data_IF_366171537649
#
_entry.id   IF_366171537649
#
_cell.length_a   1.000
_cell.length_b   1.000
_cell.length_c   1.000
_cell.angle_alpha   90.00
_cell.angle_beta   90.00
_cell.angle_gamma   90.00
#
_symmetry.space_group_name_H-M   'P 1'
#
loop_
_entity.id
_entity.type
_entity.pdbx_description
1 polymer ?
#
# COMPACT_ATOMS: atom_id res chain seq x y z
N UNK A 1 -35.99 -42.08 66.82
CA UNK A 1 -34.96 -42.94 66.45
C UNK A 1 -34.94 -42.80 64.73
N UNK A 2 -33.61 -43.31 64.52
CA UNK A 2 -33.03 -43.14 63.37
C UNK A 2 -32.24 -41.43 63.12
N UNK A 3 -30.92 -41.62 63.04
CA UNK A 3 -30.28 -40.59 62.75
C UNK A 3 -29.81 -40.62 61.18
N UNK A 4 -28.89 -39.90 60.70
CA UNK A 4 -28.30 -39.87 59.46
C UNK A 4 -28.23 -38.80 58.37
N UNK A 5 -27.31 -37.98 59.37
CA UNK A 5 -25.73 -37.11 58.34
C UNK A 5 -25.82 -35.98 57.10
N UNK A 6 -25.22 -35.23 57.30
CA UNK A 6 -24.96 -33.93 56.99
C UNK A 6 -24.29 -34.80 55.60
N UNK A 7 -23.58 -33.36 54.66
CA UNK A 7 -23.69 -31.94 54.35
C UNK A 7 -23.43 -31.23 53.17
N UNK A 8 -24.26 -29.82 53.09
CA UNK A 8 -23.27 -28.86 52.28
C UNK A 8 -23.59 -28.72 50.74
N UNK A 9 -24.48 -28.02 50.28
CA UNK A 9 -23.75 -26.58 49.51
C UNK A 9 -24.97 -25.31 49.34
N UNK A 10 -24.65 -24.26 50.78
CA UNK A 10 -24.83 -22.92 50.27
C UNK A 10 -24.07 -21.88 48.52
N UNK A 11 -25.22 -21.79 47.73
CA UNK A 11 -25.27 -20.92 46.90
C UNK A 11 -25.08 -19.67 46.74
N UNK A 12 -23.61 -19.14 47.51
CA UNK A 12 -23.68 -17.75 46.89
C UNK A 12 -23.65 -16.72 45.68
N UNK A 13 -25.02 -16.17 45.39
CA UNK A 13 -24.84 -15.74 44.31
C UNK A 13 -24.06 -14.00 44.44
N UNK A 14 -22.97 -14.28 42.83
CA UNK A 14 -21.78 -14.04 42.35
C UNK A 14 -22.79 -12.17 41.40
N UNK A 15 -22.51 -11.46 41.56
CA UNK A 15 -22.98 -9.99 40.63
C UNK A 15 -21.60 -9.96 39.74
N UNK A 16 -22.07 -10.36 38.57
CA UNK A 16 -20.98 -9.90 37.74
C UNK A 16 -21.04 -9.03 37.38
N UNK A 17 -19.81 -8.03 37.54
CA UNK A 17 -20.38 -6.55 37.20
C UNK A 17 -19.79 -6.62 35.35
N UNK A 18 -20.48 -6.09 34.65
CA UNK A 18 -20.30 -5.94 32.70
C UNK A 18 -19.28 -5.29 33.03
N UNK A 19 -18.30 -5.42 32.21
CA UNK A 19 -17.36 -4.23 31.30
C UNK A 19 -17.37 -3.30 30.54
N UNK A 20 -17.96 -2.08 30.59
CA UNK A 20 -17.87 -0.88 30.52
C UNK A 20 -16.83 -0.64 28.97
N UNK A 21 -17.04 -0.75 27.54
CA UNK A 21 -16.48 -0.35 27.01
C UNK A 21 -15.77 1.41 26.79
N UNK A 22 -14.20 1.53 27.39
CA UNK A 22 -13.45 2.63 27.45
C UNK A 22 -12.62 1.87 26.42
N UNK A 23 -12.50 1.99 24.93
CA UNK A 23 -11.34 2.00 24.19
C UNK A 23 -10.14 2.95 24.22
N UNK A 24 -9.53 2.82 25.40
CA UNK A 24 -7.99 3.43 26.21
C UNK A 24 -7.26 2.86 25.69
N UNK A 25 -6.77 3.56 24.77
CA UNK A 25 -4.34 3.11 24.33
C UNK A 25 -4.16 1.88 25.64
N UNK A 26 -4.43 0.81 25.88
CA UNK A 26 -3.56 0.00 26.08
C UNK A 26 -2.32 -0.81 24.90
N UNK A 27 -1.27 0.51 25.24
CA UNK A 27 -0.16 0.10 25.15
C UNK A 27 0.25 -1.06 25.88
N UNK A 28 0.39 -2.31 25.38
CA UNK A 28 0.70 -3.23 26.54
C UNK A 28 1.65 -3.21 27.78
N UNK A 29 2.18 -3.41 28.48
CA UNK A 29 3.30 -3.67 29.63
C UNK A 29 4.71 -4.61 28.69
N UNK A 30 4.12 -5.27 27.89
CA UNK A 30 5.26 -6.05 26.93
C UNK A 30 5.59 -5.03 25.52
N UNK A 31 5.12 -4.19 25.56
CA UNK A 31 5.85 -3.19 24.30
C UNK A 31 6.29 -2.20 25.16
N UNK A 32 6.34 -2.41 26.87
CA UNK A 32 6.82 -0.94 27.30
C UNK A 32 8.32 -2.14 27.89
N UNK A 33 8.13 -3.05 27.82
CA UNK A 33 9.20 -4.55 28.71
C UNK A 33 10.57 -4.56 27.66
N UNK A 34 10.58 -3.97 26.20
CA UNK A 34 11.62 -3.52 25.49
C UNK A 34 12.64 -2.05 25.69
N UNK A 35 12.01 -1.39 26.71
CA UNK A 35 13.03 -0.22 26.94
C UNK A 35 13.41 -0.75 28.14
N UNK A 36 14.03 -1.81 28.85
CA UNK A 36 14.80 -2.00 29.40
C UNK A 36 16.85 -1.71 29.14
N UNK A 37 16.64 -0.29 28.66
CA UNK A 37 18.45 -0.18 28.55
C UNK A 37 19.12 0.42 29.90
N UNK A 38 19.58 -0.76 30.65
CA UNK A 38 20.44 -0.36 31.75
C UNK A 38 22.01 -0.43 31.98
N UNK A 39 22.27 0.57 30.92
CA UNK A 39 23.48 1.01 30.76
C UNK A 39 23.76 2.43 30.71
N UNK A 40 24.97 2.98 31.71
CA UNK A 40 25.02 4.35 31.88
C UNK A 40 26.47 4.26 30.63
N UNK A 41 25.59 5.43 30.10
CA UNK A 41 26.60 5.37 28.60
C UNK A 41 28.05 6.48 29.31
N UNK A 42 28.84 5.84 29.07
CA UNK A 42 30.38 6.20 29.74
C UNK A 42 30.91 7.69 28.93
N UNK A 43 30.06 7.52 27.71
CA UNK A 43 30.84 9.13 27.02
C UNK A 43 29.83 9.66 25.88
N UNK A 44 29.97 10.78 25.93
CA UNK A 44 28.64 11.53 24.90
C UNK A 44 28.21 10.63 23.49
N UNK A 45 29.44 10.44 22.85
CA UNK A 45 29.10 9.85 21.38
C UNK A 45 28.09 8.19 21.71
N UNK A 46 28.79 7.74 22.70
CA UNK A 46 27.62 6.61 22.75
C UNK A 46 26.16 6.99 23.33
N UNK A 47 26.16 7.90 24.09
CA UNK A 47 24.96 8.28 24.10
C UNK A 47 24.03 9.09 23.04
N UNK A 48 24.99 9.80 22.04
CA UNK A 48 24.70 9.83 20.97
C UNK A 48 24.20 9.00 19.78
N UNK A 49 24.56 8.31 19.80
CA UNK A 49 24.17 6.93 19.24
C UNK A 49 23.12 6.04 19.40
N UNK A 50 23.07 6.14 20.84
CA UNK A 50 21.52 5.57 21.82
C UNK A 50 20.19 6.12 21.65
N UNK A 51 20.96 7.51 21.41
CA UNK A 51 19.56 8.26 21.22
C UNK A 51 19.26 8.30 19.84
N UNK A 52 20.24 8.33 18.88
CA UNK A 52 19.94 8.31 17.56
C UNK A 52 19.03 6.61 16.89
N UNK A 53 19.40 5.67 17.46
CA UNK A 53 19.65 4.52 17.90
C UNK A 53 17.62 4.04 17.92
N UNK A 54 17.10 4.89 19.27
CA UNK A 54 16.04 4.73 19.62
C UNK A 54 15.29 5.31 18.95
N UNK A 55 15.18 6.96 18.75
CA UNK A 55 14.79 7.86 17.71
C UNK A 55 14.63 7.24 16.59
N UNK A 56 15.27 6.31 15.50
CA UNK A 56 15.12 5.39 14.65
C UNK A 56 13.57 4.37 14.52
N UNK A 57 14.29 3.75 15.70
CA UNK A 57 12.93 2.23 16.25
C UNK A 57 12.06 3.29 16.48
N UNK A 58 11.45 4.76 17.04
CA UNK A 58 10.43 5.04 17.12
C UNK A 58 9.69 5.46 15.79
N UNK A 59 10.32 6.10 15.09
CA UNK A 59 9.97 6.79 13.77
C UNK A 59 9.71 5.20 12.58
N UNK A 60 9.93 4.11 13.11
CA UNK A 60 10.47 3.02 12.01
C UNK A 60 8.61 2.50 12.76
N UNK A 61 8.76 2.51 14.35
CA UNK A 61 7.43 1.87 14.68
C UNK A 61 6.11 2.94 14.45
N UNK A 62 6.20 4.06 14.60
CA UNK A 62 4.87 4.89 14.02
C UNK A 62 4.32 5.02 12.67
N UNK A 63 5.65 4.25 11.73
CA UNK A 63 5.18 4.47 10.47
C UNK A 63 4.81 3.12 10.65
N UNK A 64 4.99 1.97 10.93
CA UNK A 64 4.13 0.84 11.35
C UNK A 64 2.52 0.37 11.93
N UNK A 65 2.84 1.83 12.74
CA UNK A 65 1.37 1.71 13.24
C UNK A 65 0.25 2.35 12.25
N UNK A 66 0.94 4.04 11.90
CA UNK A 66 -0.03 4.72 10.86
C UNK A 66 -0.27 3.60 9.48
N UNK A 67 1.02 3.30 9.10
CA UNK A 67 0.70 2.30 8.07
C UNK A 67 -0.30 0.80 8.04
N UNK A 68 -0.25 0.57 9.33
CA UNK A 68 -1.53 -0.69 9.76
C UNK A 68 -2.72 -0.15 9.76
N UNK A 69 -3.09 1.20 10.13
CA UNK A 69 -4.45 1.93 9.99
C UNK A 69 -4.64 1.89 8.87
N UNK A 70 -4.15 2.36 7.94
CA UNK A 70 -4.52 2.74 6.28
C UNK A 70 -4.56 0.86 5.32
N UNK A 71 -3.73 0.19 5.73
CA UNK A 71 -3.75 -1.16 5.76
C UNK A 71 -5.03 -1.74 5.80
N UNK A 72 -5.54 -1.74 7.11
CA UNK A 72 -6.45 -2.38 7.67
C UNK A 72 -8.42 -1.53 7.17
N UNK A 73 -7.88 -0.66 6.99
CA UNK A 73 -8.83 0.40 5.61
C UNK A 73 -9.41 0.03 4.70
N UNK A 74 -8.05 -0.02 3.63
CA UNK A 74 -8.01 -1.15 2.52
C UNK A 74 -8.56 -2.13 2.62
N UNK A 75 -7.52 -3.25 3.35
CA UNK A 75 -8.52 -4.56 4.01
C UNK A 75 -9.90 -5.24 3.83
N UNK A 76 -10.62 -4.44 4.98
CA UNK A 76 -11.67 -4.16 5.33
C UNK A 76 -13.02 -3.72 4.01
N UNK A 77 -12.03 -2.88 3.47
CA UNK A 77 -13.15 -2.51 2.17
C UNK A 77 -13.01 -3.95 0.77
N UNK A 78 -11.52 -3.86 1.22
CA UNK A 78 -11.47 -5.32 -0.16
C UNK A 78 -12.67 -6.83 0.49
N UNK A 79 -12.09 -6.83 1.56
CA UNK A 79 -13.13 -7.97 1.95
C UNK A 79 -15.08 -8.02 1.83
N UNK A 80 -14.73 -7.12 2.52
CA UNK A 80 -16.65 -6.34 2.32
C UNK A 80 -17.55 -6.62 1.57
N UNK A 81 -16.57 -6.68 0.18
CA UNK A 81 -17.50 -6.30 -1.28
C UNK A 81 -17.49 -7.69 -2.13
N UNK A 82 -18.64 -7.89 -2.64
CA UNK A 82 -18.49 -9.12 -3.75
C UNK A 82 -18.37 -8.47 -4.77
N UNK A 83 -17.54 -9.37 -5.53
CA UNK A 83 -16.05 -8.46 -6.60
C UNK A 83 -16.76 -8.94 -7.61
N UNK A 84 -17.79 -10.27 -7.44
CA UNK A 84 -18.55 -10.73 -8.66
C UNK A 84 -19.17 -10.11 -9.30
N UNK A 85 -20.57 -9.18 -8.27
CA UNK A 85 -21.53 -8.78 -8.87
C UNK A 85 -21.49 -7.28 -8.48
N UNK A 86 -20.43 -6.45 -9.12
CA UNK A 86 -19.74 -4.92 -8.71
C UNK A 86 -20.87 -4.43 -9.74
N UNK A 87 -21.04 -3.35 -9.93
CA UNK A 87 -21.84 -2.47 -10.59
C UNK A 87 -20.65 -1.77 -11.68
N UNK A 88 -21.08 -1.17 -13.10
CA UNK A 88 -19.85 -0.26 -13.32
C UNK A 88 -19.67 0.73 -12.45
N UNK A 89 -18.25 0.98 -12.79
CA UNK A 89 -17.50 2.19 -11.36
C UNK A 89 -18.50 3.47 -12.07
N UNK A 90 -19.01 4.60 -11.36
CA UNK A 90 -19.46 5.93 -11.98
C UNK A 90 -18.54 6.66 -10.48
N UNK A 91 -17.80 6.41 -10.16
CA UNK A 91 -17.34 6.87 -8.33
C UNK A 91 -16.03 6.45 -7.89
N UNK A 92 -14.97 7.13 -7.46
CA UNK A 92 -14.15 6.55 -6.79
C UNK A 92 -14.96 6.09 -4.97
N UNK A 93 -14.27 5.06 -4.66
CA UNK A 93 -14.82 4.35 -3.76
C UNK A 93 -14.12 5.67 -2.19
N UNK A 94 -15.34 6.10 -1.16
CA UNK A 94 -15.18 6.61 0.05
C UNK A 94 -14.49 5.91 0.69
N UNK A 95 -13.80 4.60 0.74
CA UNK A 95 -12.66 4.45 1.58
C UNK A 95 -11.31 4.89 0.98
N UNK A 96 -11.33 4.63 -0.48
CA UNK A 96 -10.36 5.64 -0.96
C UNK A 96 -9.90 6.84 -0.80
N UNK A 97 -11.12 8.01 -1.20
CA UNK A 97 -10.80 9.03 -0.45
C UNK A 97 -10.56 9.35 1.19
N UNK A 98 -10.74 8.28 1.12
CA UNK A 98 -10.58 8.39 3.11
C UNK A 98 -9.10 7.79 3.32
N UNK A 99 -8.74 7.49 2.69
CA UNK A 99 -7.22 6.55 2.91
C UNK A 99 -6.23 8.73 2.36
N UNK A 100 -6.74 9.27 1.64
CA UNK A 100 -6.03 10.39 0.74
C UNK A 100 -5.99 11.46 1.88
N UNK A 101 -7.41 11.63 2.60
CA UNK A 101 -7.65 12.35 3.90
C UNK A 101 -6.77 11.91 4.98
N UNK A 102 -6.80 10.99 5.47
CA UNK A 102 -5.94 10.42 6.58
C UNK A 102 -4.65 10.41 6.18
N UNK A 103 -4.20 10.85 4.89
CA UNK A 103 -2.39 10.50 4.60
C UNK A 103 -2.38 12.33 4.81
N UNK A 104 -3.16 13.17 4.42
CA UNK A 104 -3.23 14.43 4.54
C UNK A 104 -2.66 14.76 5.54
N UNK A 105 -3.89 14.58 6.51
CA UNK A 105 -3.97 15.05 8.64
C UNK A 105 -2.79 14.30 8.95
N UNK A 106 -1.87 12.86 8.20
CA UNK A 106 -0.46 12.51 9.11
C UNK A 106 0.40 13.61 8.19
N UNK A 107 0.54 14.00 6.85
CA UNK A 107 1.69 14.64 6.70
C UNK A 107 1.32 16.05 7.11
N UNK A 108 0.39 16.86 7.52
CA UNK A 108 0.25 17.98 8.89
C UNK A 108 0.60 17.79 9.99
N UNK A 109 0.58 16.38 10.77
CA UNK A 109 0.78 16.42 12.12
C UNK A 109 2.41 16.12 11.96
N UNK A 110 3.20 15.01 10.86
CA UNK A 110 4.50 14.74 11.08
C UNK A 110 5.12 16.36 10.70
N UNK A 111 4.74 17.01 9.70
CA UNK A 111 5.68 18.24 9.19
C UNK A 111 5.54 19.35 10.29
N UNK A 112 4.62 18.98 11.39
CA UNK A 112 4.95 19.75 12.90
C UNK A 112 5.66 19.76 13.42
N UNK A 113 6.06 18.48 13.95
CA UNK A 113 6.71 17.71 14.79
C UNK A 113 8.62 17.25 14.14
N UNK A 114 8.26 17.09 12.86
CA UNK A 114 9.75 17.07 12.31
C UNK A 114 10.64 18.58 11.78
N UNK A 115 11.42 19.18 12.09
CA UNK A 115 12.28 20.45 11.99
C UNK A 115 12.27 20.62 10.28
N UNK A 116 11.20 20.82 9.88
CA UNK A 116 11.20 21.56 8.38
C UNK A 116 12.29 21.69 7.95
N UNK A 117 12.72 20.51 6.78
CA UNK A 117 13.64 20.43 5.56
C UNK A 117 12.68 21.48 4.88
N UNK A 118 13.25 22.70 4.81
CA UNK A 118 12.63 23.90 3.70
C UNK A 118 11.73 22.84 2.77
N UNK A 119 10.51 22.42 2.47
CA UNK A 119 9.66 21.97 1.58
C UNK A 119 10.23 22.91 0.40
N UNK A 120 10.54 23.08 -0.74
CA UNK A 120 10.49 23.78 -1.85
C UNK A 120 8.95 24.10 -2.33
N UNK A 121 8.39 24.69 -1.78
CA UNK A 121 7.26 25.39 -2.09
C UNK A 121 7.02 26.22 -3.51
N UNK A 122 7.69 25.43 -4.09
CA UNK A 122 7.51 26.07 -5.50
C UNK A 122 6.73 25.17 -6.61
N UNK A 123 6.12 23.95 -6.11
CA UNK A 123 5.35 23.09 -6.80
C UNK A 123 3.67 23.56 -6.80
N UNK A 124 3.70 24.70 -5.99
CA UNK A 124 2.50 25.32 -6.12
C UNK A 124 1.87 26.28 -6.52
N UNK A 125 2.24 26.23 -8.10
CA UNK A 125 1.57 27.55 -9.03
C UNK A 125 2.20 26.81 -10.61
N UNK A 126 2.08 26.09 -11.27
CA UNK A 126 1.29 26.03 -12.95
C UNK A 126 0.56 25.23 -13.76
N UNK A 127 -0.46 26.22 -13.92
CA UNK A 127 -1.06 25.47 -15.37
C UNK A 127 -1.04 24.23 -15.60
N UNK A 128 -2.49 23.72 -15.88
CA UNK A 128 -3.20 22.63 -16.52
C UNK A 128 -2.05 22.45 -18.00
N UNK A 129 -1.38 21.90 -18.09
CA UNK A 129 -0.87 21.50 -19.56
C UNK A 129 0.80 20.64 -19.17
N UNK A 130 0.75 19.54 -19.52
CA UNK A 130 1.50 18.69 -20.51
C UNK A 130 1.33 17.21 -20.00
N UNK A 131 0.42 16.90 -21.30
CA UNK A 131 -0.02 15.37 -21.95
C UNK A 131 1.88 14.99 -21.14
N UNK A 132 1.63 14.00 -20.42
CA UNK A 132 3.50 13.19 -21.00
C UNK A 132 2.37 11.79 -20.83
N UNK A 133 2.64 11.10 -22.36
CA UNK A 133 2.14 9.88 -22.90
C UNK A 133 2.53 9.25 -21.72
N UNK A 134 1.40 8.31 -21.50
CA UNK A 134 1.77 6.73 -20.91
C UNK A 134 1.43 6.29 -22.47
N UNK A 135 2.38 5.04 -22.37
CA UNK A 135 2.79 4.26 -23.21
C UNK A 135 1.65 3.13 -22.95
N UNK A 136 1.00 2.81 -24.45
CA UNK A 136 -0.13 1.88 -25.10
C UNK A 136 0.42 0.74 -24.01
N UNK A 137 -0.86 -0.08 -23.91
CA UNK A 137 -0.99 -1.35 -23.51
C UNK A 137 -1.13 -1.81 -25.10
N UNK A 138 -0.29 -1.94 -25.37
CA UNK A 138 -0.36 -3.17 -27.20
C UNK A 138 1.26 -3.32 -27.16
N UNK A 139 1.71 -4.60 -27.76
CA UNK A 139 3.40 -4.54 -27.67
C UNK A 139 3.18 -4.35 -29.17
N UNK A 140 3.86 -2.83 -29.59
CA UNK A 140 4.17 -2.27 -30.55
C UNK A 140 6.07 -2.73 -30.90
N UNK A 141 5.80 -3.98 -31.67
CA UNK A 141 7.33 -3.85 -32.27
C UNK A 141 7.89 -2.79 -32.48
N UNK A 142 9.38 -2.67 -31.59
CA UNK A 142 10.40 -2.12 -31.69
C UNK A 142 11.03 -2.44 -32.90
N UNK A 143 10.63 -2.25 -34.19
CA UNK A 143 11.76 -2.46 -35.28
C UNK A 143 12.52 -1.31 -35.84
N UNK A 144 13.56 -0.86 -35.13
CA UNK A 144 14.37 0.41 -36.38
C UNK A 144 15.76 0.39 -34.97
N UNK A 145 16.07 -0.29 -35.09
CA UNK A 145 17.98 -0.17 -34.76
C UNK A 145 18.77 -1.32 -35.49
N UNK A 146 19.18 -1.34 -36.58
CA UNK A 146 19.84 -1.99 -37.11
C UNK A 146 19.62 -1.34 -38.49
N UNK A 147 20.04 -0.65 -39.65
CA UNK A 147 20.09 -0.70 -40.56
C UNK A 147 21.74 -0.29 -40.98
N UNK A 148 22.18 -1.68 -40.48
CA UNK A 148 23.72 -1.74 -42.02
C UNK A 148 23.57 -3.38 -42.23
N UNK A 149 23.64 -3.38 -43.98
CA UNK A 149 24.18 -4.49 -44.64
C UNK A 149 23.94 -5.75 -44.51
N UNK A 150 23.34 -6.58 -44.89
CA UNK A 150 23.83 -7.50 -46.06
C UNK A 150 23.08 -8.09 -46.82
N UNK A 151 22.90 -8.03 -47.98
CA UNK A 151 22.26 -8.45 -49.38
C UNK A 151 22.73 -10.43 -48.97
N UNK A 152 22.39 -11.07 -49.81
CA UNK A 152 22.31 -12.55 -50.21
C UNK A 152 21.88 -13.66 -49.86
N UNK A 153 20.43 -14.21 -50.04
CA UNK A 153 20.30 -15.74 -50.07
C UNK A 153 19.78 -16.68 -49.09
N UNK A 154 18.73 -17.76 -49.30
CA UNK A 154 18.92 -19.33 -48.81
C UNK A 154 17.72 -19.38 -47.75
N UNK A 155 16.78 -20.36 -48.11
CA UNK A 155 15.97 -21.19 -47.59
C UNK A 155 16.72 -21.69 -46.23
N UNK A 156 15.78 -21.86 -45.08
CA UNK A 156 16.00 -22.98 -44.22
C UNK A 156 14.98 -22.73 -43.06
N UNK A 157 14.25 -23.41 -42.63
CA UNK A 157 13.34 -23.56 -41.09
C UNK A 157 13.78 -22.82 -40.64
N UNK A 158 13.20 -22.66 -39.43
CA UNK A 158 13.14 -22.43 -38.06
C UNK A 158 12.13 -21.63 -37.39
N UNK A 159 11.55 -22.55 -36.75
CA UNK A 159 10.12 -22.06 -35.37
C UNK A 159 11.06 -20.99 -34.38
N UNK A 160 10.77 -20.02 -34.70
CA UNK A 160 10.72 -19.39 -33.53
C UNK A 160 9.37 -19.37 -32.41
N UNK A 161 9.80 -19.93 -31.72
CA UNK A 161 9.10 -20.15 -30.09
C UNK A 161 8.44 -18.91 -30.17
N UNK A 162 7.55 -18.24 -30.41
CA UNK A 162 6.58 -17.10 -29.64
C UNK A 162 6.73 -17.55 -28.35
N UNK A 163 7.57 -16.53 -27.62
CA UNK A 163 7.73 -16.15 -25.92
C UNK A 163 6.02 -16.01 -25.54
N UNK A 164 5.60 -16.71 -25.01
CA UNK A 164 4.27 -15.84 -24.61
C UNK A 164 4.24 -14.36 -23.87
N UNK A 165 3.68 -13.75 -24.19
CA UNK A 165 3.97 -12.00 -23.79
C UNK A 165 2.93 -11.94 -22.72
N UNK A 166 3.04 -12.99 -21.34
CA UNK A 166 2.56 -12.94 -20.00
C UNK A 166 3.91 -13.36 -19.33
N UNK A 167 4.54 -14.74 -20.42
CA UNK A 167 5.74 -15.27 -20.08
C UNK A 167 6.89 -13.98 -19.50
N UNK A 168 6.97 -12.70 -20.56
CA UNK A 168 7.53 -11.82 -21.15
C UNK A 168 7.61 -10.92 -19.56
N UNK A 169 6.06 -11.04 -19.60
CA UNK A 169 5.73 -10.13 -17.93
C UNK A 169 6.34 -10.48 -17.07
N UNK A 170 6.44 -12.10 -16.81
CA UNK A 170 6.55 -12.71 -15.51
C UNK A 170 7.95 -12.89 -15.26
N UNK A 171 8.70 -12.47 -16.31
CA UNK A 171 10.27 -12.16 -16.01
C UNK A 171 10.74 -11.51 -15.88
N UNK A 172 10.33 -10.39 -16.42
CA UNK A 172 10.40 -8.30 -16.23
C UNK A 172 10.04 -8.44 -14.93
N UNK A 173 9.17 -9.55 -14.05
CA UNK A 173 8.65 -9.46 -12.69
C UNK A 173 10.04 -9.93 -11.72
N UNK A 174 10.34 -10.65 -12.32
CA UNK A 174 11.41 -11.70 -11.44
C UNK A 174 12.95 -10.54 -11.09
N UNK A 175 13.17 -9.38 -12.23
CA UNK A 175 13.77 -8.54 -12.42
C UNK A 175 13.64 -7.23 -11.58
N UNK A 176 11.76 -7.38 -11.49
CA UNK A 176 11.52 -6.49 -10.29
C UNK A 176 11.44 -6.51 -9.14
N UNK A 177 13.34 -6.14 -9.51
CA UNK A 177 13.26 -5.34 -7.86
C UNK A 177 12.58 -6.02 -6.72
N UNK A 178 13.13 -6.51 -5.32
CA UNK A 178 12.20 -6.85 -3.87
C UNK A 178 12.17 -5.09 -3.29
N UNK A 179 10.68 -4.69 -3.34
CA UNK A 179 10.67 -3.82 -2.68
C UNK A 179 10.80 -4.10 -1.12
N UNK A 180 11.93 -3.19 -0.81
CA UNK A 180 12.18 -3.32 1.06
C UNK A 180 11.30 -2.76 1.20
N UNK A 181 9.83 -3.00 1.97
CA UNK A 181 8.98 -2.26 3.02
C UNK A 181 9.82 -1.61 4.21
N UNK A 182 11.25 -2.07 4.61
CA UNK A 182 11.70 -1.84 5.69
C UNK A 182 13.35 -1.22 5.66
N UNK A 183 13.54 -0.33 3.95
CA UNK A 183 14.63 0.47 4.04
C UNK A 183 14.20 1.45 5.19
N UNK A 184 15.96 2.09 5.63
CA UNK A 184 15.91 3.10 6.42
C UNK A 184 14.88 4.17 6.24
N UNK A 185 14.00 4.35 7.27
CA UNK A 185 13.19 5.62 7.35
C UNK A 185 14.21 6.52 7.61
N UNK A 186 14.39 7.12 6.57
CA UNK A 186 15.72 8.58 6.82
C UNK A 186 14.49 9.63 7.87
N UNK A 187 14.61 10.58 8.83
CA UNK A 187 13.58 11.56 9.48
C UNK A 187 13.40 12.58 9.07
N UNK A 188 12.93 12.53 7.91
CA UNK A 188 12.23 13.36 6.97
C UNK A 188 11.05 13.14 6.53
N UNK A 189 9.64 13.35 6.13
CA UNK A 189 8.47 13.67 6.44
C UNK A 189 7.81 12.56 5.56
N UNK A 190 8.87 12.97 4.07
CA UNK A 190 8.33 11.55 2.94
C UNK A 190 8.98 10.33 2.80
N UNK A 191 9.70 10.26 3.74
CA UNK A 191 9.99 8.76 4.27
C UNK A 191 9.17 8.38 4.40
N UNK A 192 8.71 8.67 5.93
CA UNK A 192 7.75 8.31 6.93
C UNK A 192 6.27 7.96 6.07
N UNK A 193 5.90 8.88 5.44
CA UNK A 193 4.59 8.93 4.44
C UNK A 193 4.57 8.16 3.54
N UNK A 194 5.61 7.79 2.89
CA UNK A 194 6.09 7.15 1.58
C UNK A 194 6.36 5.16 2.64
N UNK A 195 6.60 5.37 4.03
CA UNK A 195 6.93 4.01 4.29
C UNK A 195 5.12 3.39 4.70
N UNK A 196 4.64 4.41 5.40
CA UNK A 196 2.89 4.33 5.38
C UNK A 196 2.55 3.87 4.27
N UNK A 197 2.62 4.84 3.31
CA UNK A 197 1.68 4.13 1.97
C UNK A 197 2.03 3.08 1.06
N UNK A 198 3.32 2.67 1.47
CA UNK A 198 4.05 1.19 0.96
C UNK A 198 3.49 -0.17 2.17
N UNK A 199 2.99 0.00 3.06
CA UNK A 199 2.36 -1.03 4.07
C UNK A 199 0.90 -0.76 3.71
N UNK A 200 0.20 0.16 3.49
CA UNK A 200 -0.93 0.31 2.77
C UNK A 200 -0.96 -0.63 1.13
N UNK A 201 0.06 -0.22 0.12
CA UNK A 201 -0.48 -0.62 -1.34
C UNK A 201 0.02 -2.20 -1.16
N UNK A 202 1.21 -2.54 -0.44
CA UNK A 202 1.51 -4.36 -0.68
C UNK A 202 0.27 -4.89 0.11
N UNK A 203 -0.41 -4.04 1.54
CA UNK A 203 -1.46 -5.15 1.68
C UNK A 203 -2.51 -5.19 0.90
N UNK A 204 -3.09 -4.13 0.30
CA UNK A 204 -4.00 -3.92 -1.14
C UNK A 204 -3.78 -5.18 -1.94
N UNK A 205 -2.54 -5.00 -2.71
CA UNK A 205 -1.92 -6.09 -3.69
C UNK A 205 -1.99 -7.66 -2.87
N UNK A 206 -2.39 -7.81 -1.53
CA UNK A 206 -2.25 -9.37 -1.22
C UNK A 206 -3.72 -9.17 -1.02
N UNK A 207 -4.19 -8.15 -0.76
CA UNK A 207 -5.66 -8.51 -0.21
C UNK A 207 -6.60 -8.87 -1.15
N UNK A 208 -6.40 -7.88 -2.62
CA UNK A 208 -6.96 -7.85 -3.94
C UNK A 208 -6.47 -9.62 -4.22
N UNK A 209 -5.52 -10.12 -4.37
CA UNK A 209 -5.03 -11.82 -4.75
C UNK A 209 -5.89 -12.48 -4.05
N UNK A 210 -6.08 -12.71 -3.22
CA UNK A 210 -7.18 -13.41 -2.61
C UNK A 210 -8.80 -13.52 -2.85
N UNK A 211 -9.44 -12.26 -3.61
CA UNK A 211 -10.29 -12.26 -4.07
C UNK A 211 -10.66 -12.97 -5.43
N UNK A 212 -11.67 -12.69 -5.91
CA UNK A 212 -12.10 -13.38 -7.41
C UNK A 212 -13.25 -12.17 -7.83
N UNK A 213 -12.36 -11.83 -9.35
CA UNK A 213 -13.56 -10.42 -9.92
C UNK A 213 -14.32 -11.00 -11.27
N UNK A 214 -14.90 -10.30 -10.73
CA UNK A 214 -16.10 -9.83 -12.57
C UNK A 214 -15.80 -8.62 -13.18
N UNK A 215 -16.21 -8.29 -14.26
CA UNK A 215 -15.16 -7.09 -14.92
C UNK A 215 -15.35 -6.14 -14.61
N UNK A 216 -16.46 -5.65 -13.58
CA UNK A 216 -16.85 -4.31 -12.99
C UNK A 216 -15.91 -4.27 -11.90
N UNK A 217 -15.89 -5.14 -11.24
CA UNK A 217 -15.27 -5.40 -9.96
C UNK A 217 -13.58 -5.18 -10.20
N UNK A 218 -12.94 -5.34 -11.53
CA UNK A 218 -11.73 -5.07 -12.09
C UNK A 218 -11.43 -3.88 -12.20
N UNK A 219 -12.42 -2.91 -12.99
CA UNK A 219 -12.62 -1.59 -13.17
C UNK A 219 -12.98 -0.85 -12.09
N UNK A 220 -13.31 -1.15 -11.02
CA UNK A 220 -13.51 -0.58 -9.73
C UNK A 220 -12.06 -0.05 -9.38
N UNK A 221 -11.46 -1.62 -8.98
CA UNK A 221 -9.88 -1.08 -9.05
C UNK A 221 -9.18 -0.41 -9.62
N UNK A 222 -9.14 -0.32 -10.84
CA UNK A 222 -7.99 0.32 -11.86
C UNK A 222 -8.76 1.69 -11.35
N UNK A 223 -10.28 2.11 -11.26
CA UNK A 223 -10.25 3.86 -10.92
C UNK A 223 -9.90 4.10 -9.58
N UNK A 224 -10.22 2.80 -8.78
CA UNK A 224 -9.20 3.37 -7.07
C UNK A 224 -7.59 3.94 -7.70
N UNK A 225 -6.95 2.49 -7.85
CA UNK A 225 -5.45 2.95 -8.19
C UNK A 225 -5.26 4.16 -8.96
N UNK A 226 -6.20 4.47 -10.08
CA UNK A 226 -5.53 6.04 -10.99
C UNK A 226 -6.13 6.63 -9.85
N UNK A 227 -6.74 6.69 -8.86
CA UNK A 227 -7.21 8.12 -8.38
C UNK A 227 -6.38 8.16 -6.97
N UNK A 228 -5.84 6.95 -6.38
CA UNK A 228 -4.88 6.92 -5.25
C UNK A 228 -3.70 7.43 -6.31
N UNK A 229 -3.04 6.90 -7.34
CA UNK A 229 -2.04 7.54 -8.16
C UNK A 229 -2.13 9.28 -8.19
N UNK A 230 -3.44 10.08 -8.78
CA UNK A 230 -3.40 11.07 -8.75
C UNK A 230 -2.87 12.14 -7.46
N UNK A 231 -3.00 10.93 -6.05
CA UNK A 231 -3.08 11.65 -4.95
C UNK A 231 -1.95 11.57 -4.72
N UNK A 232 -1.03 10.41 -4.74
CA UNK A 232 -0.27 9.96 -3.65
C UNK A 232 1.23 10.48 -3.67
N UNK A 233 1.68 11.19 -5.56
CA UNK A 233 2.83 11.71 -5.50
C UNK A 233 3.23 12.69 -4.84
N UNK A 234 1.55 13.51 -4.69
CA UNK A 234 2.57 14.95 -3.50
C UNK A 234 2.92 14.50 -1.67
N UNK A 235 3.22 13.23 -1.83
CA UNK A 235 3.74 12.88 -0.66
C UNK A 235 4.85 12.08 -0.53
N UNK A 236 5.22 11.78 -1.97
CA UNK A 236 6.42 11.33 -1.70
C UNK A 236 7.40 11.10 -2.86
N UNK A 237 8.86 11.63 -2.68
CA UNK A 237 9.44 11.79 -4.43
C UNK A 237 9.69 10.59 -5.51
N UNK A 238 9.48 9.50 -4.64
CA UNK A 238 9.56 8.12 -5.90
C UNK A 238 8.51 7.97 -6.30
N UNK A 239 7.87 8.51 -7.55
CA UNK A 239 6.92 8.35 -7.84
C UNK A 239 6.56 7.50 -9.23
N UNK A 240 7.50 6.91 -9.09
CA UNK A 240 7.58 5.60 -10.17
C UNK A 240 7.35 4.31 -9.30
N UNK A 241 8.26 4.45 -7.83
CA UNK A 241 8.04 3.44 -7.04
C UNK A 241 6.24 3.09 -6.54
N UNK A 242 5.75 4.40 -6.26
CA UNK A 242 3.87 4.15 -6.55
C UNK A 242 3.47 3.41 -7.46
N UNK A 243 3.54 4.22 -8.74
CA UNK A 243 2.93 3.90 -9.99
C UNK A 243 3.00 2.47 -10.26
N UNK A 244 4.42 1.67 -9.67
CA UNK A 244 4.77 -0.04 -9.84
C UNK A 244 3.98 -0.83 -8.82
N UNK A 245 3.85 0.29 -7.53
CA UNK A 245 3.21 -0.61 -6.76
C UNK A 245 1.51 -1.11 -7.04
N UNK A 246 0.61 0.40 -7.58
CA UNK A 246 -0.58 0.32 -8.15
C UNK A 246 -0.48 -0.31 -9.33
N UNK A 247 0.08 -0.71 -10.51
CA UNK A 247 0.09 -1.55 -11.27
C UNK A 247 0.47 -2.97 -10.56
N UNK A 248 0.95 -3.32 -9.76
CA UNK A 248 1.11 -4.53 -8.94
C UNK A 248 -0.25 -4.90 -8.75
N UNK A 249 -1.20 -3.82 -8.11
CA UNK A 249 -2.36 -4.14 -7.67
C UNK A 249 -3.50 -4.18 -8.81
N UNK A 250 -3.46 -3.16 -9.94
CA UNK A 250 -3.87 -3.78 -10.90
C UNK A 250 -4.00 -5.03 -11.83
N UNK A 251 -2.37 -5.40 -11.72
CA UNK A 251 -2.09 -7.18 -12.49
C UNK A 251 -2.87 -7.92 -11.09
N UNK A 252 -2.90 -8.01 -10.12
CA UNK A 252 -2.96 -9.10 -9.27
C UNK A 252 -4.46 -9.40 -9.30
N UNK A 253 -5.14 -7.88 -9.87
CA UNK A 253 -6.51 -8.23 -9.71
C UNK A 253 -6.87 -9.17 -11.48
N UNK A 254 -5.94 -8.82 -12.28
CA UNK A 254 -6.03 -9.08 -14.04
C UNK A 254 -6.09 -10.47 -13.59
N UNK A 255 -5.20 -11.11 -12.99
CA UNK A 255 -4.74 -12.14 -12.93
C UNK A 255 -6.06 -13.51 -11.95
N UNK A 256 -6.99 -12.41 -11.23
CA UNK A 256 -7.87 -12.94 -10.53
C UNK A 256 -9.31 -12.96 -11.30
N UNK A 257 -9.42 -12.00 -12.32
CA UNK A 257 -10.62 -11.98 -13.46
C UNK A 257 -11.22 -13.15 -14.36
N UNK A 258 -12.23 -13.19 -14.01
CA UNK A 258 -12.43 -14.37 -14.46
C UNK A 258 -13.19 -13.55 -16.19
N UNK A 259 -13.22 -12.74 -15.90
CA UNK A 259 -12.93 -12.00 -17.65
C UNK A 259 -12.74 -10.52 -17.58
N UNK A 260 -11.22 -10.09 -17.73
CA UNK A 260 -10.49 -9.21 -17.39
C UNK A 260 -11.16 -8.79 -18.73
N UNK A 261 -11.80 -7.08 -18.71
CA UNK A 261 -11.83 -6.12 -19.53
C UNK A 261 -11.43 -4.96 -18.69
N UNK A 262 -10.27 -3.91 -18.98
CA UNK A 262 -10.08 -3.15 -18.80
C UNK A 262 -11.10 -1.81 -19.40
N UNK A 263 -11.05 -0.43 -18.18
CA UNK A 263 -12.21 0.43 -18.89
C UNK A 263 -10.80 0.86 -19.17
N UNK A 264 -11.42 2.39 -20.37
CA UNK A 264 -10.58 2.88 -21.38
C UNK A 264 -10.04 4.08 -20.31
N UNK A 265 -8.56 4.73 -20.29
CA UNK A 265 -8.39 5.29 -19.50
C UNK A 265 -8.96 6.45 -19.78
N UNK A 266 -9.59 7.32 -20.96
CA UNK A 266 -10.23 8.34 -20.74
C UNK A 266 -11.30 8.39 -19.74
N UNK A 267 -12.06 7.43 -19.60
CA UNK A 267 -13.21 7.37 -18.70
C UNK A 267 -12.64 7.48 -17.52
N UNK A 268 -11.55 5.96 -16.85
CA UNK A 268 -11.02 6.55 -16.44
C UNK A 268 -10.75 7.71 -15.16
N UNK A 269 -10.26 8.63 -16.13
CA UNK A 269 -9.68 10.02 -15.78
C UNK A 269 -10.83 10.56 -15.74
N UNK A 270 -11.78 10.80 -15.95
CA UNK A 270 -13.00 11.55 -16.11
C UNK A 270 -13.95 10.88 -14.86
N UNK A 271 -13.79 9.85 -14.28
CA UNK A 271 -14.19 9.68 -12.99
C UNK A 271 -13.52 10.30 -11.80
N UNK A 272 -12.61 10.22 -12.13
CA UNK A 272 -11.19 10.70 -10.78
C UNK A 272 -11.12 11.77 -11.18
N UNK A 273 -11.56 13.05 -12.32
CA UNK A 273 -11.56 14.55 -12.00
C UNK A 273 -13.20 14.81 -11.45
N UNK A 274 -13.64 13.68 -11.21
CA UNK A 274 -15.36 14.69 -10.93
C UNK A 274 -15.09 14.22 -9.33
N UNK A 275 -14.35 13.16 -8.59
CA UNK A 275 -14.48 12.44 -7.13
C UNK A 275 -14.37 13.92 -6.22
#
# INVERSE_FOLDING_TARGET
MGRGSKPWSLGTAGHSPRPSTHTGLTVTLAQMATFNCFITPTTPKELTEKFREVSTRLLVSFARLEGTNVAQLLRKSVEARDWLKSLEPRSVRSVVKRVIEDLNELDHQISQLLPLNARNKDRGSESRSTRSGFSSLRPSSSAHFLEAQNRVHSSGTSSATELDPALATQLRRLFTQRVDIFASVEANCESLLLGIIKIGLKTLVECVRLQTFGKFGLQQIQVDCRYLQIHLWHFVNDEKLIGMLLDDVVYSVLQRCVDPQLMEDSIVDSICDRA
#
